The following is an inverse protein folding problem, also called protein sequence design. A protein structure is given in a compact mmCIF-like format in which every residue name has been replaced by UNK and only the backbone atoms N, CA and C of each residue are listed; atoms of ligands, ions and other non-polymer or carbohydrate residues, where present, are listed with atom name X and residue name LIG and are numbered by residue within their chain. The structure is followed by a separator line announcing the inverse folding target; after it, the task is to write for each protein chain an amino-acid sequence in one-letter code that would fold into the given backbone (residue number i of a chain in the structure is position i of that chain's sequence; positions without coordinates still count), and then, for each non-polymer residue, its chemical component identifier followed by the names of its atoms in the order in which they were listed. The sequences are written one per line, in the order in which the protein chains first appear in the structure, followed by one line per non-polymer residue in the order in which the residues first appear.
data_IF_894778497721
#
_entry.id   IF_894778497721
#
_cell.length_a   1.000
_cell.length_b   1.000
_cell.length_c   1.000
_cell.angle_alpha   90.00
_cell.angle_beta   90.00
_cell.angle_gamma   90.00
#
_symmetry.space_group_name_H-M   'P 1'
#
loop_
_entity.id
_entity.type
_entity.pdbx_description
1 polymer ?
#
# COMPACT_ATOMS: atom_id res chain seq x y z
N UNK A 1 8.40 -9.06 -15.74
CA UNK A 1 7.96 -8.08 -17.06
C UNK A 1 6.51 -8.65 -17.71
N UNK A 2 5.59 -7.97 -17.44
CA UNK A 2 4.22 -8.04 -18.22
C UNK A 2 3.17 -6.88 -18.68
N UNK A 3 3.14 -6.15 -19.60
CA UNK A 3 2.54 -5.15 -20.00
C UNK A 3 3.60 -4.44 -21.37
N UNK A 4 3.43 -5.13 -22.39
CA UNK A 4 3.41 -3.88 -23.78
C UNK A 4 5.62 -3.66 -24.01
N UNK A 5 6.32 -3.61 -23.17
CA UNK A 5 7.64 -3.66 -23.28
C UNK A 5 8.33 -4.66 -22.74
N UNK A 6 9.04 -5.47 -23.76
CA UNK A 6 10.16 -6.59 -23.57
C UNK A 6 11.34 -5.83 -22.90
N UNK A 7 11.87 -4.47 -22.57
CA UNK A 7 12.93 -3.90 -21.90
C UNK A 7 12.31 -3.21 -20.46
N UNK A 8 13.31 -2.74 -19.75
CA UNK A 8 12.89 -1.79 -19.06
C UNK A 8 13.07 -0.12 -19.36
N UNK A 9 12.39 0.53 -18.88
CA UNK A 9 12.25 2.33 -19.07
C UNK A 9 13.71 2.36 -18.57
N UNK A 10 14.18 3.85 -19.17
CA UNK A 10 15.97 4.15 -18.58
C UNK A 10 15.13 4.89 -17.46
N UNK A 11 15.92 5.29 -16.56
CA UNK A 11 15.18 5.55 -15.06
C UNK A 11 16.03 7.03 -15.06
N UNK A 12 16.28 8.00 -15.28
CA UNK A 12 17.32 9.26 -14.94
C UNK A 12 16.45 10.18 -13.46
N UNK A 13 17.33 9.83 -12.27
CA UNK A 13 17.40 10.28 -11.71
C UNK A 13 17.18 12.25 -11.71
N UNK A 14 16.41 13.08 -11.43
CA UNK A 14 16.55 14.43 -10.95
C UNK A 14 16.26 15.05 -9.85
N UNK A 15 16.87 15.56 -9.63
CA UNK A 15 16.90 16.17 -8.02
C UNK A 15 16.49 17.58 -7.94
N UNK A 16 15.13 18.49 -7.60
CA UNK A 16 14.92 19.53 -7.75
C UNK A 16 15.15 20.33 -6.53
N UNK A 17 15.54 21.68 -6.17
CA UNK A 17 16.21 22.82 -5.09
C UNK A 17 15.04 23.46 -5.47
N UNK A 18 13.87 23.54 -4.02
CA UNK A 18 13.00 25.02 -4.11
C UNK A 18 13.21 25.53 -2.89
N UNK A 19 14.25 25.90 -2.62
CA UNK A 19 14.22 26.81 -1.37
C UNK A 19 14.23 28.33 -1.42
N UNK A 20 14.57 28.91 -0.30
CA UNK A 20 14.11 30.66 -0.33
C UNK A 20 15.49 30.95 -0.57
N UNK A 21 16.68 30.49 -0.26
CA UNK A 21 17.90 31.12 -1.06
C UNK A 21 18.50 30.59 -2.24
N UNK A 22 18.35 31.80 -3.19
CA UNK A 22 18.84 31.33 -4.80
C UNK A 22 20.58 32.31 -4.62
N UNK A 23 20.99 32.10 -5.97
CA UNK A 23 21.56 30.23 -5.94
C UNK A 23 21.55 29.48 -5.01
N UNK A 24 21.20 28.25 -5.42
CA UNK A 24 21.50 27.44 -4.42
C UNK A 24 23.04 27.12 -4.20
N UNK A 25 22.96 27.79 -2.89
CA UNK A 25 24.70 27.68 -2.09
C UNK A 25 25.31 26.69 -1.61
N UNK A 26 25.04 25.50 -2.18
CA UNK A 26 25.87 24.31 -1.37
C UNK A 26 26.42 23.64 -2.59
N UNK A 27 27.07 22.41 -2.97
CA UNK A 27 27.48 21.60 -3.98
C UNK A 27 26.45 20.76 -4.76
N UNK A 28 26.51 20.96 -6.06
CA UNK A 28 25.32 19.93 -6.92
C UNK A 28 26.37 18.95 -7.03
N UNK A 29 27.08 18.35 -6.59
CA UNK A 29 27.11 16.82 -6.46
C UNK A 29 26.67 16.18 -5.35
N UNK A 30 25.40 15.17 -5.81
CA UNK A 30 24.68 14.92 -5.12
C UNK A 30 25.85 13.65 -4.09
N UNK A 31 26.90 13.00 -4.18
CA UNK A 31 28.26 12.11 -3.39
C UNK A 31 28.46 12.89 -2.41
N UNK A 32 28.73 14.70 -2.67
CA UNK A 32 29.46 15.35 -1.56
C UNK A 32 28.14 15.51 -0.24
N UNK A 33 26.92 15.02 -0.38
CA UNK A 33 25.86 15.25 0.28
C UNK A 33 25.86 13.82 1.13
N UNK A 34 26.26 13.01 1.42
CA UNK A 34 26.59 11.72 1.80
C UNK A 34 27.31 11.29 2.97
N UNK A 35 27.38 11.22 4.22
CA UNK A 35 28.29 11.16 4.87
C UNK A 35 29.14 9.79 4.52
N UNK A 36 28.95 9.03 3.80
CA UNK A 36 29.93 7.83 3.25
C UNK A 36 30.01 7.97 1.43
N UNK A 37 30.99 9.05 1.34
CA UNK A 37 30.94 9.34 0.04
C UNK A 37 31.60 8.19 -0.97
N UNK A 38 32.44 7.51 -0.49
CA UNK A 38 33.07 6.13 -0.91
C UNK A 38 31.76 4.91 -1.72
N UNK A 39 31.24 4.79 0.01
CA UNK A 39 30.22 3.75 -0.77
C UNK A 39 29.00 4.97 -1.78
N UNK A 40 28.50 5.63 -1.23
CA UNK A 40 27.82 6.27 -2.35
C UNK A 40 28.24 6.26 -3.58
N UNK A 41 29.47 6.69 -3.75
CA UNK A 41 30.46 6.41 -5.48
C UNK A 41 30.27 4.93 -5.69
N UNK A 42 30.06 4.01 -5.01
CA UNK A 42 30.24 2.64 -5.29
C UNK A 42 28.57 2.03 -5.68
N UNK A 43 27.02 2.45 -5.26
CA UNK A 43 26.64 2.53 -5.27
C UNK A 43 25.44 3.13 -6.07
N UNK A 44 25.37 4.75 -5.64
CA UNK A 44 24.69 5.10 -6.15
C UNK A 44 24.74 5.73 -7.92
N UNK A 45 23.65 5.00 -8.54
CA UNK A 45 23.52 5.21 -10.07
C UNK A 45 24.52 4.23 -10.51
N UNK A 46 24.88 2.79 -9.60
CA UNK A 46 25.34 1.52 -10.45
C UNK A 46 24.20 0.60 -10.35
N UNK A 47 24.58 -0.23 -11.43
CA UNK A 47 23.41 -1.53 -11.44
C UNK A 47 23.12 -1.48 -10.46
N UNK A 48 21.70 -1.73 -10.33
CA UNK A 48 21.20 -2.31 -8.96
C UNK A 48 20.47 -3.84 -9.28
N UNK A 49 20.79 -4.54 -8.59
CA UNK A 49 20.45 -5.94 -8.84
C UNK A 49 18.88 -6.29 -8.71
N UNK A 50 18.05 -6.80 -9.64
CA UNK A 50 16.84 -7.24 -9.62
C UNK A 50 16.70 -8.21 -8.50
N UNK A 51 16.28 -7.88 -7.30
CA UNK A 51 16.45 -8.84 -6.21
C UNK A 51 14.89 -9.69 -6.17
N UNK A 52 15.08 -11.23 -6.46
CA UNK A 52 13.89 -11.57 -6.56
C UNK A 52 13.11 -12.41 -5.52
N UNK A 53 12.53 -11.78 -4.41
CA UNK A 53 12.69 -12.33 -3.39
C UNK A 53 11.55 -13.22 -3.15
N UNK A 54 11.25 -13.94 -3.86
CA UNK A 54 10.23 -15.28 -4.51
C UNK A 54 11.10 -16.69 -4.06
N UNK A 55 12.24 -16.30 -4.41
CA UNK A 55 12.96 -17.48 -4.51
C UNK A 55 13.75 -17.56 -2.85
N UNK A 56 14.16 -16.77 -2.21
CA UNK A 56 14.66 -16.21 -1.27
C UNK A 56 13.86 -16.88 0.21
N UNK A 57 14.15 -17.79 1.04
CA UNK A 57 13.98 -18.53 2.20
C UNK A 57 13.21 -17.41 3.40
N UNK A 58 11.74 -18.28 3.64
CA UNK A 58 11.54 -17.37 4.91
C UNK A 58 11.96 -16.93 5.76
N UNK A 59 12.93 -18.15 6.17
CA UNK A 59 13.77 -18.45 7.25
C UNK A 59 15.14 -17.19 6.86
N UNK A 60 15.21 -17.02 5.89
CA UNK A 60 16.48 -16.06 5.53
C UNK A 60 16.10 -14.57 5.54
N UNK A 61 14.76 -14.35 4.51
CA UNK A 61 13.93 -13.07 4.63
C UNK A 61 13.73 -12.42 6.02
N UNK A 62 14.07 -13.39 7.53
CA UNK A 62 13.45 -13.01 8.61
C UNK A 62 14.65 -12.02 9.26
N UNK A 63 15.88 -12.28 8.62
CA UNK A 63 17.56 -12.05 8.93
C UNK A 63 17.89 -10.81 8.80
N UNK A 64 16.57 -10.15 7.95
CA UNK A 64 16.85 -8.62 6.93
C UNK A 64 16.73 -7.93 8.21
N UNK A 65 16.27 -7.87 9.17
CA UNK A 65 15.98 -6.56 10.15
C UNK A 65 14.96 -5.65 10.06
N UNK A 66 15.23 -4.57 9.53
CA UNK A 66 13.42 -3.88 9.30
C UNK A 66 13.13 -4.14 7.99
N UNK A 67 13.60 -5.00 7.26
CA UNK A 67 13.12 -5.01 5.27
C UNK A 67 12.04 -6.82 5.66
N UNK A 68 12.29 -7.00 6.65
CA UNK A 68 12.16 -8.37 6.97
C UNK A 68 10.55 -8.73 6.79
N UNK A 69 9.93 -8.01 7.33
CA UNK A 69 8.95 -8.16 7.22
C UNK A 69 8.02 -7.20 6.05
N UNK A 70 8.77 -6.58 5.61
CA UNK A 70 8.27 -5.80 4.33
C UNK A 70 8.40 -6.73 3.07
N UNK A 71 9.48 -7.33 3.20
CA UNK A 71 10.14 -8.20 2.01
C UNK A 71 8.66 -9.97 2.66
N UNK A 72 8.92 -10.33 3.76
CA UNK A 72 7.93 -11.44 4.20
C UNK A 72 6.79 -11.41 3.42
N UNK A 73 6.03 -10.30 3.85
CA UNK A 73 4.89 -9.81 3.41
C UNK A 73 4.42 -9.85 2.04
N UNK A 74 5.74 -8.64 1.42
CA UNK A 74 5.56 -8.68 -0.60
C UNK A 74 5.34 -10.14 -1.28
N UNK A 75 6.13 -10.86 -0.51
CA UNK A 75 6.74 -12.51 -0.99
C UNK A 75 4.91 -13.18 -1.10
N UNK A 76 4.50 -13.18 0.18
CA UNK A 76 3.70 -14.12 0.83
C UNK A 76 1.85 -13.76 0.71
N UNK A 77 1.90 -12.19 -0.20
CA UNK A 77 0.28 -11.27 0.75
C UNK A 77 -0.85 -12.48 -0.34
N UNK A 78 -0.60 -12.81 -1.44
CA UNK A 78 -1.42 -13.58 -2.05
C UNK A 78 -1.23 -14.78 -2.10
N UNK A 79 -0.56 -15.57 -0.87
CA UNK A 79 -0.10 -16.65 -0.83
C UNK A 79 -0.31 -17.29 0.69
N UNK A 80 -0.70 -16.64 1.60
CA UNK A 80 -1.23 -16.89 2.94
C UNK A 80 -1.82 -15.92 3.68
N UNK A 81 -2.79 -16.62 4.31
CA UNK A 81 -3.75 -15.64 4.96
C UNK A 81 -2.63 -14.30 5.90
N UNK A 82 -3.77 -13.26 5.85
CA UNK A 82 -2.86 -12.08 6.90
C UNK A 82 -2.83 -12.47 8.22
N UNK A 83 -3.49 -13.44 9.00
CA UNK A 83 -3.31 -14.24 10.05
C UNK A 83 -1.94 -14.75 10.70
N UNK A 84 -1.47 -15.34 9.45
CA UNK A 84 -0.08 -15.57 9.57
C UNK A 84 0.90 -14.64 9.70
N UNK A 85 1.18 -13.32 9.21
CA UNK A 85 1.72 -12.45 9.74
C UNK A 85 1.72 -11.52 11.18
N UNK A 86 0.67 -12.11 11.90
CA UNK A 86 0.69 -11.54 13.20
C UNK A 86 2.12 -11.77 14.27
N UNK A 87 2.58 -12.92 13.94
CA UNK A 87 3.46 -12.80 14.74
C UNK A 87 5.03 -12.40 13.89
N UNK A 88 5.01 -12.28 13.01
CA UNK A 88 6.42 -11.34 12.30
C UNK A 88 6.13 -10.49 12.66
N UNK A 89 4.97 -9.85 12.40
CA UNK A 89 4.69 -8.37 12.44
C UNK A 89 5.07 -7.83 13.68
N UNK A 90 4.63 -8.31 14.85
CA UNK A 90 4.76 -8.35 16.38
C UNK A 90 6.24 -8.06 16.89
N UNK A 91 6.74 -9.20 16.32
CA UNK A 91 8.15 -9.24 16.56
C UNK A 91 9.00 -8.35 15.95
N UNK A 92 8.88 -7.46 15.26
CA UNK A 92 9.49 -6.62 14.20
C UNK A 92 9.37 -5.46 15.17
N UNK A 93 8.46 -5.01 15.80
CA UNK A 93 7.70 -3.95 16.36
C UNK A 93 8.30 -4.38 17.74
N UNK A 94 8.39 -5.29 17.79
CA UNK A 94 8.99 -5.45 19.15
C UNK A 94 11.07 -4.54 19.08
N UNK A 95 11.26 -5.43 18.11
CA UNK A 95 12.60 -5.00 17.67
C UNK A 95 13.09 -3.31 17.51
N UNK A 96 12.18 -2.90 16.99
CA UNK A 96 12.13 -1.20 17.26
C UNK A 96 12.25 -0.91 15.61
N UNK A 97 12.19 -1.89 15.18
CA UNK A 97 12.68 -1.75 13.51
C UNK A 97 11.54 -1.33 12.63
N UNK A 98 10.01 -0.77 13.16
CA UNK A 98 9.09 -0.53 12.38
C UNK A 98 8.78 0.96 13.29
N UNK A 99 8.59 2.06 12.64
CA UNK A 99 8.03 3.80 13.33
C UNK A 99 6.41 3.05 13.68
N UNK A 100 5.85 4.25 14.07
CA UNK A 100 4.38 4.26 14.10
C UNK A 100 3.80 4.28 12.72
N UNK A 101 4.51 5.56 12.09
CA UNK A 101 3.88 5.21 10.34
C UNK A 101 4.34 4.03 9.36
N UNK A 102 5.43 3.80 9.73
CA UNK A 102 5.41 2.23 9.21
C UNK A 102 5.10 1.05 9.33
N UNK A 103 4.49 1.06 10.41
CA UNK A 103 3.44 0.25 11.13
C UNK A 103 2.00 0.44 10.25
N UNK A 104 1.61 1.52 10.79
CA UNK A 104 0.33 1.92 10.21
C UNK A 104 0.25 1.49 8.59
N UNK A 105 1.28 1.91 7.47
CA UNK A 105 1.47 1.77 6.50
C UNK A 105 1.73 0.11 6.11
N UNK A 106 2.21 -0.85 6.92
CA UNK A 106 2.24 -1.91 6.66
C UNK A 106 0.68 -2.62 6.44
N UNK A 107 0.31 -2.35 7.97
CA UNK A 107 -1.50 -2.94 7.98
C UNK A 107 -2.07 -2.25 7.15
N UNK A 108 -2.00 -0.96 6.50
CA UNK A 108 -3.59 -0.80 5.14
C UNK A 108 -2.96 -1.25 3.85
N UNK A 109 -1.96 -1.99 3.93
CA UNK A 109 -1.47 -2.19 2.70
C UNK A 109 -1.82 -4.40 3.03
N UNK A 110 -1.22 -4.75 4.27
CA UNK A 110 -1.88 -6.03 4.19
C UNK A 110 -3.37 -5.72 4.00
N UNK A 111 -4.26 -4.85 4.63
CA UNK A 111 -5.38 -5.12 4.28
C UNK A 111 -6.08 -4.36 3.51
N UNK A 112 -5.66 -4.22 2.37
CA UNK A 112 -6.19 -3.60 1.05
C UNK A 112 -5.46 -4.86 -0.10
N UNK A 113 -4.61 -5.23 -0.05
CA UNK A 113 -3.84 -6.52 -1.02
C UNK A 113 -4.07 -7.93 -0.41
N UNK A 114 -3.61 -7.71 0.98
CA UNK A 114 -3.62 -9.25 1.54
C UNK A 114 -5.19 -9.96 1.23
N UNK A 115 -5.08 -11.47 1.63
CA UNK A 115 -6.16 -12.10 1.94
C UNK A 115 -6.11 -12.61 3.15
N UNK A 116 -7.54 -12.58 3.77
CA UNK A 116 -7.53 -13.36 5.02
C UNK A 116 -8.88 -13.99 4.84
N UNK A 117 -9.60 -15.21 5.85
CA UNK A 117 -10.74 -15.97 6.31
C UNK A 117 -11.47 -14.83 7.21
N UNK A 118 -10.65 -14.30 8.10
CA UNK A 118 -10.67 -13.74 9.43
C UNK A 118 -10.39 -12.29 9.35
N UNK A 119 -10.37 -11.04 9.26
CA UNK A 119 -9.83 -9.62 8.89
C UNK A 119 -9.75 -9.53 10.55
N UNK A 120 -11.02 -9.32 10.65
CA UNK A 120 -11.18 -9.00 12.43
C UNK A 120 -10.56 -10.26 13.73
N UNK A 121 -10.49 -11.09 13.58
CA UNK A 121 -8.87 -11.78 14.14
C UNK A 121 -7.76 -11.76 13.64
N UNK A 122 -7.22 -11.10 12.74
CA UNK A 122 -6.21 -10.23 12.57
C UNK A 122 -5.90 -9.20 13.25
N UNK A 123 -7.13 -8.21 13.26
CA UNK A 123 -6.18 -7.05 14.02
C UNK A 123 -6.82 -7.57 15.47
N UNK A 124 -7.36 -7.84 15.82
CA UNK A 124 -7.49 -8.65 17.51
C UNK A 124 -6.34 -8.96 17.56
N UNK A 125 -5.70 -10.42 17.02
CA UNK A 125 -4.66 -11.32 17.52
C UNK A 125 -3.19 -9.79 17.44
N UNK A 126 -3.38 -9.10 16.39
CA UNK A 126 -2.18 -7.90 16.55
C UNK A 126 -2.56 -7.13 17.55
N UNK A 127 -3.37 -6.58 18.15
CA UNK A 127 -3.74 -5.86 19.14
C UNK A 127 -3.55 -6.46 20.64
N UNK A 128 -4.10 -7.92 20.43
CA UNK A 128 -3.19 -8.63 21.72
C UNK A 128 -2.11 -8.98 21.82
N UNK A 129 -0.88 -8.88 21.15
CA UNK A 129 -0.03 -8.95 20.70
C UNK A 129 1.22 -7.41 20.75
N UNK A 130 0.38 -6.48 20.38
CA UNK A 130 0.79 -5.08 20.30
C UNK A 130 0.02 -4.21 21.31
N UNK A 131 -0.25 -4.27 22.52
CA UNK A 131 -1.01 -3.83 23.63
C UNK A 131 -0.98 -1.91 23.23
N UNK A 132 0.61 -1.79 23.44
CA UNK A 132 0.74 -0.28 23.02
C UNK A 132 -0.21 0.66 21.97
N UNK A 133 -0.19 -0.37 20.34
CA UNK A 133 -0.39 -0.04 19.62
C UNK A 133 -2.01 -0.56 19.48
N UNK A 134 -3.00 -0.95 20.35
CA UNK A 134 -4.19 -1.27 20.24
C UNK A 134 -5.24 -0.34 19.97
N UNK A 135 -4.91 1.06 20.35
CA UNK A 135 -6.20 1.72 19.96
C UNK A 135 -5.79 2.64 18.66
N UNK A 136 -4.38 2.45 17.72
CA UNK A 136 -4.43 2.64 16.49
C UNK A 136 -4.81 1.54 15.77
N UNK A 137 -4.64 0.24 15.94
CA UNK A 137 -4.77 -1.05 14.96
C UNK A 137 -6.81 -0.68 14.87
N UNK A 138 -7.36 -0.79 16.09
CA UNK A 138 -8.74 -0.81 16.26
C UNK A 138 -9.23 -0.01 15.43
N UNK A 139 -8.51 1.74 15.51
CA UNK A 139 -8.92 2.69 14.80
C UNK A 139 -9.08 2.61 13.37
N UNK A 140 -7.49 1.75 12.66
CA UNK A 140 -7.53 1.41 11.25
C UNK A 140 -8.64 0.55 11.05
N UNK A 141 -8.86 -0.55 11.54
CA UNK A 141 -9.92 -1.97 11.35
C UNK A 141 -10.98 -0.87 11.05
N UNK A 142 -11.74 -0.21 12.27
CA UNK A 142 -13.17 0.62 11.94
C UNK A 142 -13.02 1.49 11.02
N UNK A 143 -12.06 2.54 10.45
CA UNK A 143 -11.70 3.33 9.25
C UNK A 143 -12.36 2.40 8.10
N UNK A 144 -11.68 1.18 8.13
CA UNK A 144 -11.43 0.12 6.83
C UNK A 144 -13.46 -0.30 6.68
N UNK A 145 -13.50 -0.83 7.53
CA UNK A 145 -14.85 -1.26 8.13
C UNK A 145 -15.98 -0.18 7.06
N UNK A 146 -15.93 1.09 8.04
CA UNK A 146 -16.37 2.45 7.06
C UNK A 146 -16.56 2.79 6.09
N UNK A 147 -15.18 2.61 5.49
CA UNK A 147 -14.83 2.60 3.99
C UNK A 147 -15.24 1.04 3.05
N UNK A 148 -15.64 0.27 3.56
CA UNK A 148 -15.99 -1.27 2.57
C UNK A 148 -17.47 -0.78 3.03
N UNK A 149 -18.41 -0.33 4.15
CA UNK A 149 -19.85 -0.08 3.83
C UNK A 149 -19.81 1.03 2.77
N UNK A 150 -19.48 2.04 3.31
CA UNK A 150 -19.31 3.28 1.75
C UNK A 150 -19.35 3.03 0.62
N UNK A 151 -18.00 1.89 0.16
CA UNK A 151 -17.96 1.28 -1.16
C UNK A 151 -19.45 0.41 -1.36
N UNK A 152 -19.54 -0.53 -0.47
CA UNK A 152 -21.11 -1.26 -0.81
C UNK A 152 -22.12 -0.43 -0.98
N UNK A 153 -22.54 0.83 -0.36
CA UNK A 153 -23.89 1.36 -0.94
C UNK A 153 -23.05 2.45 -1.92
N UNK A 154 -22.44 2.37 -2.63
CA UNK A 154 -21.88 3.25 -3.92
C UNK A 154 -22.39 2.09 -4.71
N UNK A 155 -21.63 0.79 -4.30
CA UNK A 155 -21.93 -0.19 -5.70
C UNK A 155 -23.30 -0.29 -6.01
N UNK A 156 -24.12 -0.62 -4.59
CA UNK A 156 -25.39 -1.21 -4.72
C UNK A 156 -26.45 0.21 -5.72
N UNK A 157 -25.72 1.14 -5.63
CA UNK A 157 -26.36 2.22 -5.82
C UNK A 157 -25.73 2.46 -7.07
N UNK A 158 -24.78 1.95 -7.93
CA UNK A 158 -24.28 1.56 -9.88
C UNK A 158 -25.13 0.60 -9.90
N UNK A 159 -25.50 -0.55 -9.19
CA UNK A 159 -25.90 -1.72 -9.93
C UNK A 159 -27.69 -1.38 -9.83
N UNK A 160 -28.07 -0.19 -9.37
CA UNK A 160 -29.45 -0.08 -9.53
C UNK A 160 -29.72 0.66 -10.31
N UNK A 161 -28.73 1.96 -10.64
CA UNK A 161 -28.92 2.83 -11.87
C UNK A 161 -28.64 1.67 -13.18
N UNK A 162 -27.76 0.89 -12.95
CA UNK A 162 -27.48 0.16 -14.35
C UNK A 162 -28.74 -0.65 -14.55
N UNK A 163 -29.32 -1.50 -13.36
CA UNK A 163 -30.89 -2.39 -13.68
C UNK A 163 -31.92 -1.10 -14.49
N UNK A 164 -31.92 -0.14 -13.78
CA UNK A 164 -33.04 0.49 -14.08
C UNK A 164 -33.11 1.53 -15.54
N UNK A 165 -31.81 1.63 -16.12
CA UNK A 165 -31.53 2.01 -17.39
C UNK A 165 -31.56 0.68 -18.44
N UNK A 166 -31.25 -0.18 -17.99
CA UNK A 166 -31.82 -1.74 -18.63
C UNK A 166 -33.17 -1.75 -18.85
N UNK A 167 -34.24 -1.19 -18.07
CA UNK A 167 -35.14 -1.52 -18.04
C UNK A 167 -36.42 -0.44 -18.55
N UNK A 168 -35.64 0.38 -18.98
CA UNK A 168 -35.84 1.85 -19.70
C UNK A 168 -36.04 2.40 -19.25
N UNK A 169 -36.39 3.30 -18.15
CA UNK A 169 -36.70 3.91 -17.02
C UNK A 169 -35.82 5.27 -17.41
N UNK A 170 -36.69 6.65 -17.32
CA UNK A 170 -35.75 7.51 -17.54
C UNK A 170 -34.44 7.94 -16.57
N UNK A 171 -33.81 8.72 -16.96
CA UNK A 171 -32.36 9.40 -16.50
C UNK A 171 -32.62 10.06 -15.54
N UNK A 172 -33.88 10.88 -15.13
CA UNK A 172 -34.36 11.93 -13.81
C UNK A 172 -35.22 10.91 -12.78
N UNK A 173 -35.67 9.72 -13.40
CA UNK A 173 -36.00 8.77 -12.16
C UNK A 173 -34.81 8.31 -11.46
N UNK A 174 -34.33 7.41 -12.66
CA UNK A 174 -32.90 6.92 -11.86
C UNK A 174 -31.89 7.78 -11.01
N UNK A 175 -31.92 8.84 -11.32
CA UNK A 175 -31.22 10.08 -10.25
C UNK A 175 -31.54 10.05 -9.65
N UNK A 176 -33.32 10.46 -8.94
CA UNK A 176 -33.84 10.41 -8.15
C UNK A 176 -33.59 9.23 -7.33
N UNK A 177 -34.18 8.13 -7.97
CA UNK A 177 -34.38 6.87 -6.51
C UNK A 177 -32.70 6.55 -6.39
N UNK A 178 -31.52 7.07 -7.39
CA UNK A 178 -30.29 6.35 -6.82
C UNK A 178 -29.67 7.11 -5.83
N UNK A 179 -30.11 8.62 -6.14
CA UNK A 179 -29.28 10.07 -5.80
C UNK A 179 -27.93 9.86 -6.33
N UNK A 180 -27.75 9.34 -7.44
CA UNK A 180 -26.30 9.41 -8.00
C UNK A 180 -26.39 10.62 -9.01
N UNK A 181 -25.31 11.72 -9.05
CA UNK A 181 -25.06 12.51 -9.80
C UNK A 181 -24.91 12.59 -11.18
N UNK A 182 -25.25 13.52 -12.19
CA UNK A 182 -24.17 13.04 -13.48
C UNK A 182 -23.13 13.03 -13.92
N UNK A 183 -21.82 13.08 -13.03
CA UNK A 183 -20.39 12.72 -12.85
C UNK A 183 -20.66 11.31 -12.49
N UNK A 184 -21.48 10.71 -11.60
CA UNK A 184 -21.67 9.10 -11.06
C UNK A 184 -22.30 8.31 -12.36
N UNK A 185 -22.88 9.13 -12.92
CA UNK A 185 -23.79 8.29 -14.26
C UNK A 185 -23.00 8.05 -15.43
N UNK A 186 -22.11 9.18 -15.73
CA UNK A 186 -20.86 9.07 -17.07
C UNK A 186 -19.73 8.34 -16.74
N UNK A 187 -19.65 7.43 -15.68
CA UNK A 187 -19.04 6.67 -15.07
C UNK A 187 -19.61 5.17 -15.62
N UNK A 188 -21.08 5.08 -15.68
CA UNK A 188 -21.59 3.60 -15.66
C UNK A 188 -21.41 3.19 -17.31
N UNK A 189 -21.09 4.12 -18.42
CA UNK A 189 -21.16 4.34 -20.35
C UNK A 189 -19.66 3.60 -20.09
N UNK A 190 -18.64 3.43 -19.05
CA UNK A 190 -17.23 3.17 -19.48
C UNK A 190 -16.88 1.98 -19.03
N UNK A 191 -17.62 1.11 -18.79
CA UNK A 191 -17.21 -0.40 -18.50
C UNK A 191 -18.49 -1.36 -19.75
#
# INVERSE_FOLDING_TARGET
MQQGSQTLPIVVPLLFYRGKKSPYPFTTDIIDCFENKKLAQETFLKPYPLIDITIIPDEELRQHDGLAILELVQKNIHRRDALEFVKDIALQVAKQFLSHEQFNSLLYYVSQEGESKNFDQFYLSLAEALPNYRADIMTLAQQLEQKGLQRGHEKARHEMAKNLLAEGFSLDLVKKVTRLSDLDLSKLDKD
#
